data_IF_587568136375
#
_entry.id   IF_587568136375
#
_cell.length_a   1.000
_cell.length_b   1.000
_cell.length_c   1.000
_cell.angle_alpha   90.00
_cell.angle_beta   90.00
_cell.angle_gamma   90.00
#
_symmetry.space_group_name_H-M   'P 1'
#
loop_
_entity.id
_entity.type
_entity.pdbx_description
1 polymer ?
#
# COMPACT_ATOMS: atom_id res chain seq x y z
N UNK A 1 -5.35 33.93 -38.15
CA UNK A 1 -4.77 32.89 -37.83
C UNK A 1 -5.72 31.40 -36.80
N UNK A 2 -5.59 30.64 -37.22
CA UNK A 2 -6.46 29.47 -36.11
C UNK A 2 -5.44 30.19 -34.54
N UNK A 3 -5.89 29.83 -34.17
CA UNK A 3 -5.76 29.78 -32.27
C UNK A 3 -5.54 28.49 -31.90
N UNK A 4 -4.01 28.43 -31.12
CA UNK A 4 -3.23 27.42 -30.99
C UNK A 4 -3.41 27.86 -29.54
N UNK A 5 -3.69 26.21 -28.64
CA UNK A 5 -3.48 25.51 -27.22
C UNK A 5 -2.38 25.58 -27.32
N UNK A 6 -1.76 26.08 -25.89
CA UNK A 6 -0.46 25.58 -25.35
C UNK A 6 -0.72 25.19 -24.03
N UNK A 7 0.19 23.94 -23.65
CA UNK A 7 0.14 23.74 -22.30
C UNK A 7 1.58 24.46 -21.85
N UNK A 8 0.79 25.38 -20.49
CA UNK A 8 1.44 26.03 -20.22
C UNK A 8 2.45 26.01 -18.91
N UNK A 9 2.12 24.60 -18.33
CA UNK A 9 2.20 24.25 -17.04
C UNK A 9 1.57 22.40 -16.95
N UNK A 10 2.71 21.82 -16.47
CA UNK A 10 2.08 20.27 -16.03
C UNK A 10 3.08 19.94 -14.44
N UNK A 11 2.35 19.49 -13.94
CA UNK A 11 3.30 18.53 -12.70
C UNK A 11 4.23 17.87 -12.51
N UNK A 12 5.19 17.31 -14.27
CA UNK A 12 5.98 16.87 -14.21
C UNK A 12 7.23 17.36 -13.16
N UNK A 13 7.88 16.42 -13.03
CA UNK A 13 9.65 17.60 -11.88
C UNK A 13 9.81 18.11 -13.71
N UNK A 14 10.54 19.27 -12.89
CA UNK A 14 10.91 20.35 -14.51
C UNK A 14 12.41 20.22 -14.46
N UNK A 15 13.19 20.59 -15.00
CA UNK A 15 14.27 20.56 -15.57
C UNK A 15 15.09 20.77 -14.47
N UNK A 16 14.58 21.93 -13.60
CA UNK A 16 15.18 22.31 -12.13
C UNK A 16 15.00 21.33 -11.38
N UNK A 17 14.86 20.36 -11.65
CA UNK A 17 14.65 19.06 -10.28
C UNK A 17 13.27 19.26 -9.47
N UNK A 18 12.67 20.69 -9.77
CA UNK A 18 11.23 20.66 -8.93
C UNK A 18 9.91 20.43 -9.38
N UNK A 19 8.89 20.09 -8.67
CA UNK A 19 7.63 19.72 -9.28
C UNK A 19 6.71 20.92 -8.52
N UNK A 20 6.03 21.78 -9.75
CA UNK A 20 4.98 22.75 -9.10
C UNK A 20 3.41 21.67 -8.69
N UNK A 21 2.65 21.84 -7.68
CA UNK A 21 1.15 21.61 -8.01
C UNK A 21 0.50 22.40 -8.90
N UNK A 22 -0.37 22.31 -9.51
CA UNK A 22 -1.01 22.81 -10.28
C UNK A 22 -2.80 23.41 -9.61
N UNK A 23 -2.98 22.20 -8.15
CA UNK A 23 -4.26 22.68 -7.17
C UNK A 23 -3.14 23.81 -6.40
N UNK A 24 -1.94 24.11 -6.86
CA UNK A 24 -1.75 25.44 -5.89
C UNK A 24 -1.30 26.58 -6.55
N UNK A 25 -1.86 26.74 -7.94
CA UNK A 25 -1.99 27.94 -8.75
C UNK A 25 -2.94 28.73 -8.49
N UNK A 26 -2.46 30.08 -8.47
CA UNK A 26 -3.21 30.96 -8.71
C UNK A 26 -2.84 31.72 -9.24
N UNK A 27 -3.95 32.05 -10.47
CA UNK A 27 -4.36 32.67 -11.74
C UNK A 27 -4.93 33.92 -11.92
N UNK A 28 -5.17 34.68 -10.68
CA UNK A 28 -6.12 35.88 -11.30
C UNK A 28 -5.51 36.91 -11.35
N UNK A 29 -4.31 37.28 -11.32
CA UNK A 29 -3.22 38.04 -11.71
C UNK A 29 -2.81 38.20 -13.09
N UNK A 30 -2.59 36.82 -13.03
CA UNK A 30 -2.42 36.87 -14.62
C UNK A 30 -3.49 37.00 -15.62
N UNK A 31 -5.00 36.09 -15.22
CA UNK A 31 -6.09 36.74 -15.98
C UNK A 31 -6.51 38.42 -16.01
N UNK A 32 -6.09 39.54 -15.45
CA UNK A 32 -5.66 40.35 -14.85
C UNK A 32 -5.44 41.04 -16.56
N UNK A 33 -4.16 40.92 -16.92
CA UNK A 33 -3.29 41.31 -17.63
C UNK A 33 -2.30 39.62 -18.10
N UNK A 34 -3.12 38.84 -19.18
CA UNK A 34 -2.23 37.63 -19.60
C UNK A 34 -1.29 37.69 -20.88
N UNK A 35 -0.50 38.47 -20.48
CA UNK A 35 0.67 38.83 -21.23
C UNK A 35 1.29 37.44 -21.56
N UNK A 36 1.47 37.36 -23.31
CA UNK A 36 2.50 36.76 -24.00
C UNK A 36 3.72 37.51 -24.33
N UNK A 37 4.82 36.64 -23.91
CA UNK A 37 6.10 37.37 -24.23
C UNK A 37 6.64 36.36 -24.54
N UNK A 38 7.93 36.36 -25.54
CA UNK A 38 8.96 35.69 -26.11
C UNK A 38 10.35 35.61 -25.14
N UNK A 39 10.34 34.36 -24.45
CA UNK A 39 11.68 33.74 -23.56
C UNK A 39 11.47 34.32 -22.23
N UNK A 40 10.82 34.36 -21.59
CA UNK A 40 10.22 35.55 -20.46
C UNK A 40 11.01 37.01 -20.35
N UNK A 41 10.86 37.32 -21.68
CA UNK A 41 12.07 38.76 -21.37
C UNK A 41 10.52 39.84 -21.18
N UNK A 42 10.61 40.36 -19.63
CA UNK A 42 9.82 41.56 -19.52
C UNK A 42 10.24 42.64 -19.62
N UNK A 43 11.64 42.82 -20.31
CA UNK A 43 11.78 44.02 -20.58
C UNK A 43 11.59 44.91 -21.57
N UNK A 44 10.75 43.33 -22.60
CA UNK A 44 10.16 44.35 -23.93
C UNK A 44 9.05 43.66 -24.08
N UNK A 45 8.13 44.58 -25.22
CA UNK A 45 6.67 44.62 -25.23
C UNK A 45 6.16 42.83 -25.77
N UNK A 46 5.02 42.43 -25.05
CA UNK A 46 4.55 41.57 -25.64
C UNK A 46 4.17 41.15 -26.67
N UNK A 47 4.42 39.83 -27.06
CA UNK A 47 4.25 39.80 -28.80
C UNK A 47 3.06 39.15 -28.90
N UNK A 48 1.78 39.20 -27.73
CA UNK A 48 0.57 38.85 -27.86
C UNK A 48 0.08 39.13 -26.39
N UNK A 49 -1.08 37.95 -26.43
CA UNK A 49 -2.00 37.52 -25.22
C UNK A 49 -2.35 36.36 -25.25
N UNK A 50 -2.22 35.68 -24.08
CA UNK A 50 -3.09 34.76 -23.86
C UNK A 50 -4.43 34.89 -23.28
N UNK A 51 -5.67 33.46 -24.39
CA UNK A 51 -6.65 33.83 -24.00
C UNK A 51 -7.26 32.06 -23.08
N UNK A 52 -8.30 32.14 -23.00
CA UNK A 52 -9.53 31.17 -22.06
C UNK A 52 -7.92 30.16 -21.79
N UNK A 53 -7.05 30.29 -20.19
CA UNK A 53 -6.53 30.13 -19.61
C UNK A 53 -7.21 29.22 -18.96
N UNK A 54 -6.98 27.78 -18.27
CA UNK A 54 -7.73 26.80 -17.94
C UNK A 54 -6.94 25.48 -17.36
N UNK A 55 -7.63 24.90 -15.93
CA UNK A 55 -6.98 23.88 -16.15
C UNK A 55 -7.74 22.43 -15.92
N UNK A 56 -7.13 21.64 -16.97
CA UNK A 56 -7.48 20.31 -17.53
C UNK A 56 -6.59 19.13 -16.78
N UNK A 57 -7.12 18.41 -15.52
CA UNK A 57 -6.25 17.66 -14.81
C UNK A 57 -5.12 18.61 -14.50
N UNK A 58 -3.92 18.09 -14.30
CA UNK A 58 -2.30 18.20 -13.57
C UNK A 58 -1.98 19.18 -14.47
N UNK A 59 -2.66 19.94 -15.93
CA UNK A 59 -2.21 20.33 -16.94
C UNK A 59 -2.49 22.18 -16.94
N UNK A 60 -2.03 23.15 -17.08
CA UNK A 60 -2.35 24.69 -16.90
C UNK A 60 -2.26 24.74 -18.86
N UNK A 61 -3.97 25.26 -19.61
CA UNK A 61 -3.33 25.17 -21.04
C UNK A 61 -4.40 27.10 -20.88
N UNK A 62 -3.54 27.73 -22.33
CA UNK A 62 -4.13 28.97 -22.84
C UNK A 62 -4.12 28.77 -24.14
N UNK A 63 -5.04 29.73 -24.82
CA UNK A 63 -5.08 30.00 -26.21
C UNK A 63 -4.23 30.83 -26.43
N UNK A 64 -3.19 30.98 -27.69
CA UNK A 64 -2.41 32.17 -27.79
C UNK A 64 -2.48 32.71 -28.83
N UNK A 65 -3.03 34.46 -28.83
CA UNK A 65 -3.30 34.86 -29.80
C UNK A 65 -2.24 36.22 -30.05
N UNK A 66 -1.46 35.93 -30.97
CA UNK A 66 -0.03 36.81 -31.60
C UNK A 66 -0.99 38.12 -32.05
N UNK A 67 0.01 39.82 -31.76
CA UNK A 67 -0.54 40.78 -32.38
C UNK A 67 0.19 40.63 -33.77
N UNK A 68 -0.72 40.42 -34.33
CA UNK A 68 -0.19 40.08 -36.11
C UNK A 68 0.12 41.43 -37.10
N UNK A 69 0.21 42.48 -35.98
CA UNK A 69 0.67 43.94 -36.10
C UNK A 69 1.65 44.51 -36.15
N UNK A 70 2.17 43.72 -35.10
CA UNK A 70 3.99 43.78 -34.63
C UNK A 70 4.54 43.15 -35.11
N UNK A 71 5.86 43.36 -36.36
CA UNK A 71 6.48 42.78 -37.08
C UNK A 71 7.05 41.03 -36.27
N UNK A 72 7.38 41.35 -35.00
CA UNK A 72 8.31 40.48 -33.97
C UNK A 72 7.23 39.31 -33.67
N UNK A 73 6.28 39.96 -33.20
CA UNK A 73 4.85 38.76 -32.97
C UNK A 73 4.28 37.73 -34.23
N UNK A 74 4.65 39.12 -35.78
CA UNK A 74 4.25 37.93 -36.93
C UNK A 74 5.17 37.32 -37.05
N UNK A 75 6.53 37.22 -36.95
CA UNK A 75 7.51 36.54 -37.01
C UNK A 75 7.63 35.28 -36.17
N UNK A 76 7.16 35.56 -34.71
CA UNK A 76 6.77 34.44 -33.59
C UNK A 76 5.66 33.28 -34.38
N UNK A 77 4.64 34.42 -34.44
CA UNK A 77 3.50 33.55 -34.90
C UNK A 77 3.33 32.79 -35.92
N UNK A 78 4.35 32.86 -36.93
CA UNK A 78 4.78 32.38 -37.97
C UNK A 78 5.35 31.01 -38.33
N UNK A 79 5.96 31.32 -37.36
CA UNK A 79 7.04 30.02 -36.39
C UNK A 79 5.97 29.05 -35.77
N UNK A 80 5.09 29.28 -35.35
CA UNK A 80 4.26 28.84 -34.11
C UNK A 80 3.05 27.86 -34.92
N UNK A 81 2.73 28.52 -36.01
CA UNK A 81 2.04 27.45 -37.14
C UNK A 81 2.10 26.77 -37.75
N UNK A 82 3.71 27.24 -38.39
CA UNK A 82 4.89 26.56 -39.13
C UNK A 82 5.50 25.42 -38.18
N UNK A 83 4.69 25.24 -37.05
CA UNK A 83 5.60 24.11 -36.55
C UNK A 83 6.86 23.88 -35.86
N UNK A 84 7.65 24.95 -36.12
CA UNK A 84 8.85 25.38 -35.86
C UNK A 84 9.13 25.99 -33.91
N UNK A 85 8.59 26.34 -33.86
CA UNK A 85 7.93 26.72 -32.22
C UNK A 85 6.91 26.49 -31.61
N UNK A 86 6.99 25.10 -30.72
CA UNK A 86 6.22 24.71 -30.01
C UNK A 86 5.77 24.15 -28.16
N UNK A 87 6.64 25.20 -28.12
CA UNK A 87 6.61 25.22 -26.65
C UNK A 87 6.53 27.01 -25.87
N UNK A 88 5.79 26.49 -24.87
CA UNK A 88 5.58 27.53 -23.76
C UNK A 88 6.14 27.24 -22.25
N UNK A 89 6.25 28.54 -21.93
CA UNK A 89 6.52 27.76 -20.37
C UNK A 89 6.09 29.03 -19.49
N UNK A 90 5.32 29.04 -18.60
CA UNK A 90 4.49 29.69 -17.42
C UNK A 90 5.86 30.12 -16.26
N UNK A 91 6.00 31.48 -16.21
CA UNK A 91 6.89 32.39 -15.19
C UNK A 91 6.01 32.17 -13.75
N UNK A 92 6.11 32.33 -12.15
CA UNK A 92 5.63 32.02 -11.68
C UNK A 92 6.38 32.67 -10.27
N UNK A 93 5.72 33.34 -9.29
CA UNK A 93 6.06 33.43 -7.89
C UNK A 93 6.01 32.33 -7.08
N UNK A 94 6.97 31.94 -6.70
CA UNK A 94 6.64 30.92 -5.23
C UNK A 94 6.59 31.35 -3.83
N UNK A 95 5.00 30.92 -3.56
CA UNK A 95 4.51 31.39 -2.35
C UNK A 95 4.58 30.32 -1.20
N UNK A 96 4.55 29.40 -1.53
CA UNK A 96 4.99 28.17 -0.51
C UNK A 96 5.43 27.11 -1.51
N UNK A 97 6.42 26.14 -0.44
CA UNK A 97 7.24 24.64 -0.96
C UNK A 97 7.28 23.83 0.48
N UNK A 98 7.24 22.59 0.13
CA UNK A 98 7.18 21.27 0.54
C UNK A 98 8.29 20.35 0.15
N UNK A 99 8.85 20.03 1.34
CA UNK A 99 9.48 18.76 1.62
C UNK A 99 9.31 17.41 1.66
N UNK A 100 7.62 17.36 1.92
CA UNK A 100 7.24 16.10 2.38
C UNK A 100 7.26 14.76 1.10
N UNK A 101 7.64 13.83 1.51
CA UNK A 101 7.38 12.99 0.88
C UNK A 101 6.24 12.00 -0.20
N UNK A 102 4.91 12.78 0.62
CA UNK A 102 3.97 12.67 -0.39
C UNK A 102 3.70 13.53 -1.59
N UNK A 103 4.00 14.60 -1.63
CA UNK A 103 4.53 15.46 -2.70
C UNK A 103 5.17 15.51 -3.71
N UNK A 104 6.06 14.67 -3.44
CA UNK A 104 7.48 14.40 -4.26
C UNK A 104 6.95 12.98 -5.15
N UNK A 105 7.84 13.33 -6.41
CA UNK A 105 7.97 12.50 -7.78
C UNK A 105 9.05 11.72 -7.45
N UNK A 106 9.46 10.33 -8.07
CA UNK A 106 10.79 9.78 -8.45
C UNK A 106 11.52 10.10 -8.81
N UNK A 107 12.80 10.68 -8.93
CA UNK A 107 13.89 11.45 -9.51
C UNK A 107 13.78 12.71 -9.36
N UNK A 108 12.86 13.38 -8.29
CA UNK A 108 12.68 14.49 -7.79
C UNK A 108 13.91 15.18 -6.61
N UNK A 109 14.92 15.94 -7.15
CA UNK A 109 16.40 16.81 -6.31
C UNK A 109 15.66 17.55 -5.65
N UNK A 110 14.62 18.41 -6.20
CA UNK A 110 14.59 20.10 -5.36
C UNK A 110 12.86 19.59 -4.45
N UNK A 111 12.55 20.85 -3.58
CA UNK A 111 11.42 20.69 -3.11
C UNK A 111 9.89 20.60 -4.21
N UNK A 112 8.62 20.38 -3.65
CA UNK A 112 7.41 20.36 -4.56
C UNK A 112 6.82 22.14 -4.06
N UNK A 113 6.69 22.53 -5.10
CA UNK A 113 5.89 23.86 -5.03
C UNK A 113 4.35 23.46 -4.78
N UNK A 114 4.03 23.98 -3.48
CA UNK A 114 2.46 23.50 -3.26
C UNK A 114 1.70 24.63 -3.48
N UNK A 115 2.10 25.82 -3.20
CA UNK A 115 1.03 27.05 -3.76
C UNK A 115 2.05 27.94 -4.29
N UNK A 116 1.49 28.83 -5.25
CA UNK A 116 2.45 29.52 -6.46
C UNK A 116 1.32 30.62 -7.26
N UNK A 117 1.44 31.83 -7.60
CA UNK A 117 0.78 33.01 -8.54
C UNK A 117 1.80 33.15 -9.67
N UNK A 118 0.66 32.70 -10.68
CA UNK A 118 0.97 33.00 -12.47
C UNK A 118 1.29 34.39 -12.46
N UNK A 119 2.47 34.65 -13.20
CA UNK A 119 3.34 35.42 -13.22
C UNK A 119 2.80 36.78 -14.99
N UNK A 120 3.05 35.54 -15.98
CA UNK A 120 3.20 35.54 -16.86
C UNK A 120 3.79 34.59 -18.01
N UNK A 121 3.14 34.04 -19.08
CA UNK A 121 3.50 32.78 -20.04
C UNK A 121 4.35 33.48 -21.34
N UNK A 122 4.87 32.46 -21.68
CA UNK A 122 6.16 33.32 -22.97
C UNK A 122 6.15 32.02 -23.72
N UNK A 123 5.79 32.35 -24.74
CA UNK A 123 6.40 31.31 -25.98
C UNK A 123 7.78 31.21 -26.15
N UNK A 124 8.57 30.21 -25.84
CA UNK A 124 9.86 29.83 -25.95
C UNK A 124 10.65 28.71 -26.88
N UNK A 125 11.97 29.10 -27.26
CA UNK A 125 12.33 27.53 -27.97
C UNK A 125 12.60 26.77 -27.21
N UNK A 126 12.42 26.81 -25.58
CA UNK A 126 13.21 26.11 -24.65
C UNK A 126 12.12 26.46 -23.49
N UNK A 127 11.49 25.21 -22.88
CA UNK A 127 11.03 25.52 -21.33
C UNK A 127 11.54 24.88 -20.00
N UNK A 128 10.60 25.35 -19.10
CA UNK A 128 11.64 24.40 -18.11
C UNK A 128 10.54 22.92 -17.59
N UNK A 129 9.46 23.30 -18.01
CA UNK A 129 8.95 21.53 -17.92
C UNK A 129 9.45 21.15 -19.07
N UNK A 130 10.32 19.74 -18.76
CA UNK A 130 10.78 18.66 -19.77
C UNK A 130 10.65 18.68 -21.33
N UNK A 131 10.53 20.00 -21.79
CA UNK A 131 10.64 19.95 -23.02
C UNK A 131 11.70 21.27 -23.41
N UNK A 132 12.64 21.21 -23.02
CA UNK A 132 14.04 21.58 -23.39
C UNK A 132 14.67 22.51 -22.46
N UNK A 133 16.37 22.59 -22.72
CA UNK A 133 17.37 23.08 -22.25
C UNK A 133 18.49 24.02 -23.12
N UNK A 134 18.96 25.45 -22.70
CA UNK A 134 20.22 26.36 -22.89
C UNK A 134 20.35 27.08 -21.95
N UNK A 135 21.99 26.63 -21.56
CA UNK A 135 22.71 27.40 -20.61
C UNK A 135 23.50 28.73 -21.29
N UNK A 136 23.82 29.45 -20.62
CA UNK A 136 24.31 30.80 -20.85
C UNK A 136 25.05 30.91 -19.75
N UNK A 137 26.46 31.45 -20.22
CA UNK A 137 27.68 31.64 -19.52
C UNK A 137 27.54 33.15 -18.92
N UNK A 138 27.61 33.52 -17.39
CA UNK A 138 26.83 35.32 -17.12
C UNK A 138 27.91 36.22 -17.10
N UNK A 139 29.10 35.84 -17.74
CA UNK A 139 30.41 36.74 -17.13
C UNK A 139 30.35 37.42 -18.89
N UNK A 140 30.13 36.15 -19.75
CA UNK A 140 30.09 36.36 -21.27
C UNK A 140 29.01 36.55 -22.09
N UNK A 141 27.98 36.06 -21.29
CA UNK A 141 27.03 36.33 -22.13
C UNK A 141 26.40 35.26 -23.56
N UNK A 142 27.25 34.23 -23.12
CA UNK A 142 27.16 33.47 -24.60
C UNK A 142 26.72 31.89 -24.22
N UNK A 143 26.15 31.59 -25.08
CA UNK A 143 25.20 29.94 -25.05
C UNK A 143 26.02 29.08 -24.75
N UNK A 144 26.23 28.27 -23.92
CA UNK A 144 26.65 27.05 -24.09
C UNK A 144 26.62 25.68 -24.68
N UNK A 145 27.68 24.72 -25.10
CA UNK A 145 27.16 24.68 -25.85
C UNK A 145 27.24 22.83 -25.09
N UNK A 146 26.53 22.20 -24.57
CA UNK A 146 26.02 21.21 -23.87
C UNK A 146 26.89 19.83 -24.08
N UNK A 147 27.38 19.75 -25.23
CA UNK A 147 28.32 18.67 -25.80
C UNK A 147 29.63 19.08 -25.09
N UNK A 148 30.01 20.18 -25.16
CA UNK A 148 31.52 20.42 -24.27
C UNK A 148 31.32 20.73 -22.71
N UNK A 149 31.56 19.34 -22.45
CA UNK A 149 31.48 19.45 -20.82
C UNK A 149 32.63 20.31 -20.21
N UNK A 150 33.57 20.76 -20.49
CA UNK A 150 34.19 21.61 -20.20
C UNK A 150 33.65 22.94 -19.47
N UNK A 151 33.24 23.50 -20.64
CA UNK A 151 32.15 24.95 -21.19
C UNK A 151 30.98 24.87 -19.87
N UNK A 152 30.32 23.38 -19.85
CA UNK A 152 29.21 22.91 -18.74
C UNK A 152 29.84 23.08 -17.41
N UNK A 153 31.18 22.58 -17.05
CA UNK A 153 31.63 22.90 -15.95
C UNK A 153 31.86 24.04 -15.07
N UNK A 154 32.27 25.18 -15.99
CA UNK A 154 33.21 26.29 -15.87
C UNK A 154 31.69 27.13 -15.50
N UNK A 155 30.46 26.84 -15.62
CA UNK A 155 29.48 27.77 -15.39
C UNK A 155 29.10 27.26 -13.97
N UNK A 156 29.47 26.42 -13.58
CA UNK A 156 28.86 26.10 -12.06
C UNK A 156 30.17 26.34 -10.90
N UNK A 157 31.44 26.63 -11.99
CA UNK A 157 32.75 27.18 -10.76
C UNK A 157 32.00 29.06 -10.44
N UNK A 158 31.73 28.73 -9.51
CA UNK A 158 31.45 30.68 -9.08
C UNK A 158 32.75 31.14 -9.03
N UNK A 159 32.56 32.54 -9.58
CA UNK A 159 33.64 33.64 -9.44
C UNK A 159 34.85 33.58 -9.93
N UNK A 160 34.87 34.56 -10.94
CA UNK A 160 36.12 34.53 -11.28
C UNK A 160 37.44 35.35 -10.90
N UNK A 161 37.00 35.59 -9.36
CA UNK A 161 38.10 36.50 -8.57
C UNK A 161 38.65 35.24 -7.50
N UNK A 162 39.93 35.45 -7.93
CA UNK A 162 40.91 34.11 -6.84
C UNK A 162 40.18 33.42 -6.40
N UNK A 163 40.20 32.24 -6.85
CA UNK A 163 40.51 31.03 -6.27
C UNK A 163 41.61 30.74 -6.32
N UNK A 164 42.71 30.83 -5.90
CA UNK A 164 44.10 30.20 -5.97
C UNK A 164 43.52 28.65 -5.97
N UNK A 165 44.22 28.25 -7.55
CA UNK A 165 44.33 26.67 -7.26
C UNK A 165 44.64 25.34 -5.96
N UNK A 166 45.44 26.01 -5.22
CA UNK A 166 46.05 25.90 -3.85
C UNK A 166 44.63 25.70 -3.05
N UNK A 167 43.67 26.52 -2.42
CA UNK A 167 42.86 26.08 -1.62
C UNK A 167 41.81 25.83 -2.19
N UNK A 168 41.82 25.26 -3.36
CA UNK A 168 40.53 24.16 -3.63
C UNK A 168 40.89 22.68 -3.52
N UNK A 169 42.53 22.39 -4.21
CA UNK A 169 43.02 21.65 -3.45
C UNK A 169 43.30 20.95 -2.14
N UNK A 170 43.72 22.09 -1.51
CA UNK A 170 43.50 21.87 0.12
C UNK A 170 42.45 21.31 0.56
N UNK A 171 40.98 22.31 0.13
CA UNK A 171 39.68 21.98 0.65
C UNK A 171 39.21 20.45 0.12
N UNK A 172 39.88 20.10 -0.76
CA UNK A 172 39.69 18.55 -1.44
C UNK A 172 40.27 17.18 -0.37
N UNK A 173 41.68 17.72 -0.32
CA UNK A 173 42.23 16.98 0.76
C UNK A 173 41.60 17.08 1.71
N UNK A 174 40.80 18.11 2.60
CA UNK A 174 40.74 17.55 3.85
C UNK A 174 38.79 17.31 3.97
N UNK A 175 38.53 17.32 2.66
CA UNK A 175 36.88 16.37 2.42
C UNK A 175 36.85 15.19 2.28
N UNK A 176 38.09 14.56 1.50
CA UNK A 176 38.37 13.58 1.09
C UNK A 176 39.42 12.65 2.33
N UNK A 177 39.66 13.81 3.40
CA UNK A 177 40.64 13.30 4.43
C UNK A 177 42.03 12.75 4.30
N UNK A 178 42.70 13.35 3.05
CA UNK A 178 43.61 12.91 2.00
C UNK A 178 44.70 13.48 2.46
N UNK A 179 45.92 13.27 2.84
CA UNK A 179 47.56 13.66 3.54
C UNK A 179 47.67 15.04 2.79
N UNK A 180 48.28 15.88 2.86
CA UNK A 180 48.56 17.69 2.96
C UNK A 180 50.08 17.65 1.58
N UNK A 181 50.36 16.05 1.37
CA UNK A 181 51.53 15.64 -0.05
C UNK A 181 50.29 15.03 -1.28
N UNK A 182 48.94 15.01 -0.97
CA UNK A 182 48.53 14.21 -2.01
C UNK A 182 48.15 15.10 -3.17
N UNK A 183 48.55 14.39 -4.54
CA UNK A 183 49.12 15.14 -5.70
C UNK A 183 47.22 15.27 -6.38
N UNK A 184 46.97 15.45 -7.46
CA UNK A 184 45.98 15.83 -8.28
C UNK A 184 45.10 14.45 -8.36
N UNK A 185 46.29 13.64 -9.11
CA UNK A 185 45.95 12.08 -8.85
C UNK A 185 45.49 11.11 -7.94
N UNK A 186 45.85 11.39 -6.85
CA UNK A 186 45.79 10.64 -5.61
C UNK A 186 43.72 11.64 -5.05
N UNK A 187 43.80 12.73 -5.18
CA UNK A 187 42.98 13.29 -5.06
C UNK A 187 41.42 12.64 -6.10
N UNK A 188 41.98 12.53 -7.23
CA UNK A 188 40.99 11.97 -8.75
C UNK A 188 40.64 10.18 -8.35
N UNK A 189 41.63 9.58 -7.89
CA UNK A 189 41.65 8.11 -7.68
C UNK A 189 40.74 8.36 -6.20
N UNK A 190 40.78 8.87 -5.31
CA UNK A 190 39.71 8.62 -4.33
C UNK A 190 38.54 9.17 -4.43
N UNK A 191 38.31 10.28 -5.14
CA UNK A 191 36.83 10.28 -5.63
C UNK A 191 36.58 9.09 -6.62
N UNK A 192 36.91 8.56 -7.43
CA UNK A 192 36.62 7.66 -8.12
C UNK A 192 36.50 6.51 -7.62
N UNK A 193 36.81 5.97 -6.28
CA UNK A 193 36.53 5.36 -5.09
C UNK A 193 35.13 5.51 -4.62
N UNK A 194 34.55 7.02 -4.46
CA UNK A 194 33.84 7.00 -3.79
C UNK A 194 32.71 6.82 -4.93
N UNK A 195 32.61 6.91 -6.30
CA UNK A 195 32.09 6.98 -6.92
C UNK A 195 31.58 5.37 -7.37
N UNK A 196 33.00 4.17 -7.16
CA UNK A 196 32.62 3.33 -7.31
C UNK A 196 31.56 2.36 -6.34
N UNK A 197 32.24 2.98 -4.53
CA UNK A 197 31.32 2.84 -3.12
C UNK A 197 29.57 2.81 -3.61
N UNK A 198 29.30 3.83 -4.19
CA UNK A 198 28.25 4.56 -4.47
C UNK A 198 27.51 3.47 -5.27
N UNK A 199 28.05 3.52 -6.66
CA UNK A 199 27.12 2.51 -7.32
C UNK A 199 26.79 0.77 -6.78
N UNK A 200 28.56 0.20 -6.04
CA UNK A 200 27.85 -1.06 -5.24
C UNK A 200 26.84 -0.61 -4.21
N UNK A 201 26.74 0.30 -3.73
CA UNK A 201 25.98 0.44 -2.57
C UNK A 201 24.58 0.55 -2.87
N UNK A 202 24.30 1.57 -3.88
CA UNK A 202 23.26 1.67 -4.92
C UNK A 202 22.09 0.04 -5.56
N UNK A 203 23.31 -0.70 -6.10
CA UNK A 203 23.24 -2.34 -6.22
C UNK A 203 22.81 -2.95 -4.90
N UNK A 204 23.56 -2.85 -4.26
CA UNK A 204 23.00 -3.59 -2.80
C UNK A 204 22.01 -3.13 -2.42
N UNK A 205 21.55 -2.21 -2.51
CA UNK A 205 20.25 -1.04 -1.91
C UNK A 205 18.94 -1.95 -2.92
N UNK A 206 19.08 -1.98 -3.88
CA UNK A 206 18.22 -2.74 -4.76
C UNK A 206 17.90 -3.78 -4.60
N UNK A 207 19.27 -4.82 -4.34
CA UNK A 207 18.92 -6.38 -3.89
C UNK A 207 18.24 -6.55 -2.77
N UNK A 208 18.70 -5.59 -1.73
CA UNK A 208 17.88 -5.64 -0.62
C UNK A 208 16.95 -6.07 -0.67
N UNK A 209 16.42 -4.54 -1.37
CA UNK A 209 14.94 -4.69 -1.57
C UNK A 209 13.89 -5.37 -2.09
N UNK A 210 14.89 -6.24 -3.13
CA UNK A 210 14.08 -7.24 -3.71
C UNK A 210 13.68 -8.46 -2.89
N UNK A 211 14.75 -8.96 -2.31
CA UNK A 211 15.08 -10.05 -1.02
C UNK A 211 14.31 -9.63 -0.29
N UNK A 212 13.97 -8.66 0.24
CA UNK A 212 12.81 -8.08 1.34
C UNK A 212 11.64 -8.41 0.87
N UNK A 213 11.19 -7.93 -0.50
CA UNK A 213 9.75 -8.64 -0.66
C UNK A 213 9.59 -9.62 -1.38
N UNK A 214 10.73 -10.34 -1.69
CA UNK A 214 10.36 -11.98 -1.60
C UNK A 214 10.32 -12.94 -0.34
N UNK A 215 11.23 -12.29 0.59
CA UNK A 215 10.35 -12.83 2.10
C UNK A 215 9.19 -12.53 2.85
N UNK A 216 8.64 -11.27 2.41
CA UNK A 216 7.65 -10.78 2.54
C UNK A 216 6.53 -11.56 1.85
N UNK A 217 6.23 -11.74 0.71
CA UNK A 217 5.71 -12.70 0.09
C UNK A 217 5.60 -14.21 0.90
N UNK A 218 6.44 -14.23 0.50
CA UNK A 218 6.99 -16.21 1.37
C UNK A 218 6.39 -16.09 2.39
N UNK A 219 6.53 -15.18 3.45
CA UNK A 219 5.58 -15.01 4.83
C UNK A 219 4.35 -15.06 4.97
N UNK A 220 3.48 -14.26 3.96
CA UNK A 220 2.27 -14.12 3.41
C UNK A 220 1.82 -15.57 3.26
N UNK A 221 2.42 -16.38 2.44
CA UNK A 221 1.92 -17.86 1.61
C UNK A 221 2.05 -18.80 2.71
N UNK A 222 3.14 -18.61 3.85
CA UNK A 222 3.37 -19.50 4.65
C UNK A 222 2.18 -19.59 5.98
N UNK A 223 1.67 -17.89 6.07
CA UNK A 223 0.64 -17.30 6.94
C UNK A 223 -0.74 -17.76 6.25
N UNK A 224 -0.74 -17.77 5.10
CA UNK A 224 -2.20 -18.29 4.11
C UNK A 224 -2.18 -19.96 4.32
N UNK A 225 -0.77 -20.50 3.91
CA UNK A 225 -1.80 -21.84 3.67
C UNK A 225 -1.77 -22.13 5.34
N UNK A 226 -0.99 -22.12 6.44
CA UNK A 226 -1.51 -22.36 7.57
C UNK A 226 -2.24 -22.19 8.13
N UNK A 227 -3.76 -20.75 8.36
CA UNK A 227 -4.72 -20.55 8.02
C UNK A 227 -5.56 -21.61 7.12
N UNK A 228 -5.59 -21.91 6.00
CA UNK A 228 -6.05 -22.80 5.52
C UNK A 228 -6.16 -24.45 5.84
N UNK A 229 -4.74 -24.31 6.25
CA UNK A 229 -4.53 -26.11 6.94
C UNK A 229 -5.18 -26.02 8.22
N UNK A 230 -5.83 -25.17 9.08
CA UNK A 230 -6.23 -24.95 10.14
C UNK A 230 -8.06 -24.71 9.99
N UNK A 231 -8.52 -24.27 9.18
CA UNK A 231 -9.92 -24.51 8.73
C UNK A 231 -9.77 -25.84 8.42
N UNK A 232 -9.47 -26.28 7.57
CA UNK A 232 -9.51 -27.61 6.64
C UNK A 232 -9.61 -28.61 8.11
N UNK A 233 -8.60 -28.47 8.93
CA UNK A 233 -8.81 -29.43 9.93
C UNK A 233 -9.95 -28.97 11.23
N UNK A 234 -10.34 -27.95 11.42
CA UNK A 234 -11.43 -27.42 12.31
C UNK A 234 -12.57 -27.74 11.66
N UNK A 235 -12.81 -27.57 10.39
CA UNK A 235 -14.02 -28.62 9.46
C UNK A 235 -13.86 -29.89 10.26
N UNK A 236 -12.79 -30.58 9.99
CA UNK A 236 -12.71 -31.78 9.74
C UNK A 236 -13.02 -32.34 11.54
N UNK A 237 -12.87 -31.51 12.72
CA UNK A 237 -12.83 -31.78 13.85
C UNK A 237 -14.06 -31.68 14.87
N UNK A 238 -14.98 -30.11 13.86
CA UNK A 238 -16.24 -29.77 14.19
C UNK A 238 -17.42 -31.25 13.26
N UNK A 239 -17.10 -32.03 12.17
CA UNK A 239 -18.11 -32.46 11.83
C UNK A 239 -18.32 -34.01 11.78
N UNK A 240 -17.00 -34.19 12.89
CA UNK A 240 -15.89 -35.56 13.43
C UNK A 240 -17.10 -35.08 14.86
N UNK A 241 -16.94 -34.37 15.60
CA UNK A 241 -17.51 -33.83 16.92
C UNK A 241 -19.37 -34.58 16.61
N UNK A 242 -20.12 -33.67 15.85
CA UNK A 242 -21.47 -33.83 15.51
C UNK A 242 -21.72 -34.82 14.84
N UNK A 243 -21.19 -35.93 14.30
CA UNK A 243 -21.16 -37.43 13.97
C UNK A 243 -21.52 -38.61 15.20
N UNK A 244 -19.97 -38.08 16.29
CA UNK A 244 -20.36 -38.58 17.43
C UNK A 244 -21.55 -38.00 18.19
N UNK A 245 -22.10 -37.09 18.05
CA UNK A 245 -22.80 -36.82 18.73
C UNK A 245 -22.63 -35.56 20.04
N UNK A 246 -21.31 -35.54 20.03
CA UNK A 246 -20.84 -34.25 21.20
C UNK A 246 -21.64 -32.93 21.12
N UNK A 247 -21.84 -32.49 19.83
CA UNK A 247 -22.47 -30.87 19.65
C UNK A 247 -23.42 -31.41 18.53
N UNK A 248 -24.56 -30.58 18.80
CA UNK A 248 -25.40 -30.34 18.03
C UNK A 248 -24.87 -29.38 15.97
N UNK A 249 -25.92 -30.30 15.32
CA UNK A 249 -25.47 -29.55 14.29
C UNK A 249 -25.77 -28.10 13.99
N UNK A 250 -27.01 -27.55 14.32
CA UNK A 250 -26.96 -26.50 14.58
C UNK A 250 -25.54 -25.17 14.84
N UNK A 251 -24.83 -26.17 16.35
CA UNK A 251 -24.03 -25.11 16.57
C UNK A 251 -22.82 -25.67 16.13
N UNK A 252 -22.43 -25.24 14.66
CA UNK A 252 -21.50 -25.99 13.44
C UNK A 252 -21.05 -24.71 13.47
N UNK A 253 -21.53 -23.63 13.04
CA UNK A 253 -20.70 -21.81 12.95
C UNK A 253 -20.29 -21.88 13.54
N UNK A 254 -21.16 -21.96 15.10
CA UNK A 254 -19.95 -21.10 16.10
C UNK A 254 -18.69 -21.43 16.39
N UNK A 255 -18.90 -22.51 16.46
CA UNK A 255 -17.49 -23.70 16.14
C UNK A 255 -16.11 -23.66 15.37
N UNK A 256 -16.87 -23.65 14.20
CA UNK A 256 -15.95 -23.24 13.69
C UNK A 256 -15.18 -21.56 14.02
N UNK A 257 -15.89 -20.56 14.12
CA UNK A 257 -16.04 -19.64 14.26
C UNK A 257 -14.91 -19.25 15.59
N UNK A 258 -14.80 -20.56 16.72
CA UNK A 258 -14.34 -20.02 17.90
C UNK A 258 -12.77 -21.05 17.80
N UNK A 259 -12.73 -21.78 16.62
CA UNK A 259 -11.51 -22.36 15.62
C UNK A 259 -10.70 -21.19 14.64
N UNK A 260 -11.45 -20.36 14.35
CA UNK A 260 -11.22 -19.30 13.80
C UNK A 260 -10.50 -18.25 14.73
N UNK A 261 -10.82 -17.79 16.08
CA UNK A 261 -9.87 -17.25 17.05
C UNK A 261 -8.76 -17.91 18.00
N UNK A 262 -9.24 -18.92 18.11
CA UNK A 262 -8.22 -19.81 18.76
C UNK A 262 -7.99 -21.54 18.63
N UNK A 263 -7.57 -22.08 17.11
CA UNK A 263 -7.71 -23.41 16.77
C UNK A 263 -6.96 -23.99 18.50
N UNK A 264 -5.75 -23.71 18.88
CA UNK A 264 -5.62 -24.92 20.30
C UNK A 264 -6.64 -24.55 21.20
N UNK A 265 -7.38 -23.68 21.77
CA UNK A 265 -8.45 -23.58 23.01
C UNK A 265 -9.54 -24.34 22.25
N UNK A 266 -9.96 -23.85 21.10
CA UNK A 266 -11.45 -24.61 20.78
C UNK A 266 -11.04 -26.17 20.64
N UNK A 267 -9.79 -26.42 19.76
CA UNK A 267 -9.73 -27.90 19.64
C UNK A 267 -9.77 -28.43 21.45
N UNK A 268 -8.58 -27.92 21.98
CA UNK A 268 -9.36 -28.69 23.96
C UNK A 268 -10.56 -29.07 24.31
N UNK A 269 -11.22 -27.26 24.20
CA UNK A 269 -12.38 -27.50 24.64
C UNK A 269 -14.06 -28.23 23.83
N UNK A 270 -13.44 -28.59 22.61
CA UNK A 270 -14.46 -29.73 21.25
C UNK A 270 -13.76 -31.08 22.15
N UNK A 271 -12.86 -31.20 22.19
CA UNK A 271 -12.71 -32.65 22.20
C UNK A 271 -12.93 -33.12 24.41
N UNK A 272 -13.17 -32.36 25.55
CA UNK A 272 -13.36 -32.04 26.18
C UNK A 272 -14.82 -32.44 26.33
N UNK A 273 -15.66 -32.22 25.59
CA UNK A 273 -17.46 -32.64 25.29
C UNK A 273 -17.21 -34.25 25.44
N UNK A 274 -17.89 -34.64 26.04
CA UNK A 274 -17.96 -36.07 26.54
C UNK A 274 -19.41 -36.61 24.99
N UNK A 275 -19.28 -37.68 24.41
CA UNK A 275 -19.80 -38.55 23.85
C UNK A 275 -21.21 -38.65 24.17
N UNK A 276 -22.61 -38.16 23.91
CA UNK A 276 -23.80 -38.95 24.07
C UNK A 276 -24.16 -40.18 23.74
N UNK A 277 -24.49 -40.50 25.72
CA UNK A 277 -24.24 -42.00 25.49
C UNK A 277 -25.80 -42.32 24.25
N UNK A 278 -25.50 -44.08 23.96
CA UNK A 278 -26.95 -44.10 22.95
C UNK A 278 -28.58 -44.53 23.90
N UNK A 279 -29.38 -43.88 23.19
CA UNK A 279 -30.47 -44.13 24.00
C UNK A 279 -30.90 -45.83 24.01
N UNK A 280 -29.74 -46.76 23.42
CA UNK A 280 -29.95 -47.99 24.12
C UNK A 280 -29.03 -48.13 25.46
N UNK A 281 -27.93 -47.50 25.46
CA UNK A 281 -27.42 -47.63 26.43
C UNK A 281 -28.23 -47.14 27.89
N UNK A 282 -28.81 -46.09 27.64
CA UNK A 282 -29.89 -45.56 28.57
C UNK A 282 -30.94 -46.03 28.72
N UNK A 283 -31.81 -47.05 27.86
CA UNK A 283 -32.44 -47.73 28.51
C UNK A 283 -32.11 -49.34 28.86
N UNK A 284 -32.11 -48.61 30.14
CA UNK A 284 -32.06 -50.40 31.20
C UNK A 284 -33.64 -50.72 30.72
N UNK A 285 -33.46 -52.04 30.50
CA UNK A 285 -35.13 -52.49 30.10
C UNK A 285 -35.54 -52.49 31.35
N UNK A 286 -36.81 -52.22 31.21
CA UNK A 286 -37.36 -51.70 32.83
C UNK A 286 -37.73 -52.49 33.56
N UNK A 287 -36.82 -51.96 34.75
CA UNK A 287 -37.15 -52.99 35.94
C UNK A 287 -35.94 -54.34 36.43
N UNK A 288 -35.06 -53.88 37.23
CA UNK A 288 -34.11 -53.87 38.11
C UNK A 288 -33.57 -52.86 38.73
N UNK A 289 -33.64 -52.01 39.47
CA UNK A 289 -33.26 -51.27 40.56
C UNK A 289 -33.68 -50.53 41.90
N UNK A 290 -34.87 -51.53 42.52
CA UNK A 290 -35.57 -51.01 43.37
C UNK A 290 -36.04 -52.89 44.26
N UNK A 291 -35.14 -52.92 45.58
CA UNK A 291 -35.09 -54.16 46.04
C UNK A 291 -36.20 -55.03 45.51
N UNK A 292 -35.27 -56.32 44.94
CA UNK A 292 -36.54 -57.63 44.71
C UNK A 292 -36.68 -58.24 46.29
N UNK A 293 -37.63 -57.81 46.84
CA UNK A 293 -38.50 -58.71 47.72
C UNK A 293 -38.85 -59.91 46.70
N UNK A 294 -38.45 -61.20 47.04
CA UNK A 294 -38.44 -62.25 46.62
C UNK A 294 -40.14 -63.11 46.55
N UNK A 295 -40.66 -63.19 45.34
CA UNK A 295 -41.71 -63.56 46.04
C UNK A 295 -41.69 -64.61 47.11
N UNK A 296 -40.89 -65.46 47.21
CA UNK A 296 -40.60 -66.15 48.53
C UNK A 296 -40.74 -64.95 50.13
N UNK A 297 -40.47 -64.23 50.15
CA UNK A 297 -40.44 -63.61 50.89
C UNK A 297 -41.82 -62.65 51.20
N UNK A 298 -43.00 -62.69 50.31
CA UNK A 298 -44.34 -61.72 50.41
C UNK A 298 -45.15 -63.35 50.87
N UNK A 299 -46.00 -62.33 51.36
CA UNK A 299 -47.33 -63.08 51.79
C UNK A 299 -48.05 -63.44 50.36
N UNK A 300 -49.36 -64.45 50.58
CA UNK A 300 -49.91 -64.16 48.99
C UNK A 300 -50.67 -62.77 48.81
N UNK A 301 -51.47 -62.89 49.82
CA UNK A 301 -52.28 -62.07 49.54
C UNK A 301 -51.71 -60.37 48.90
N UNK A 302 -49.99 -59.65 49.42
CA UNK A 302 -49.53 -58.58 49.39
C UNK A 302 -48.72 -59.13 47.42
N UNK A 303 -48.75 -60.17 47.38
CA UNK A 303 -47.90 -60.88 46.26
C UNK A 303 -49.86 -60.47 45.19
N UNK A 304 -50.88 -61.01 45.47
CA UNK A 304 -51.98 -60.06 44.73
C UNK A 304 -52.39 -59.09 44.66
N UNK A 305 -51.91 -58.10 45.92
CA UNK A 305 -52.52 -56.60 45.67
C UNK A 305 -50.83 -55.88 44.72
N UNK A 306 -49.98 -56.62 44.61
CA UNK A 306 -49.10 -56.31 43.64
C UNK A 306 -48.85 -56.74 42.12
N UNK A 307 -50.28 -57.30 42.07
CA UNK A 307 -50.54 -58.38 40.69
C UNK A 307 -49.72 -58.80 39.79
N UNK A 308 -48.91 -59.65 40.89
CA UNK A 308 -47.52 -60.59 40.41
C UNK A 308 -48.29 -61.67 40.28
N UNK A 309 -49.24 -62.47 40.32
CA UNK A 309 -50.07 -63.26 40.47
C UNK A 309 -49.52 -64.35 39.13
N UNK A 310 -49.37 -63.41 38.19
CA UNK A 310 -48.82 -64.25 36.45
C UNK A 310 -47.41 -64.24 36.96
N UNK A 311 -46.56 -63.63 37.71
CA UNK A 311 -44.64 -64.24 38.19
C UNK A 311 -45.37 -65.32 38.78
N UNK A 312 -45.76 -65.50 40.16
CA UNK A 312 -45.79 -66.59 40.94
C UNK A 312 -46.08 -67.96 40.13
N UNK A 313 -47.30 -67.78 39.14
CA UNK A 313 -47.55 -69.19 38.95
C UNK A 313 -46.62 -69.51 37.82
N UNK A 314 -45.27 -69.10 37.13
CA UNK A 314 -44.41 -69.39 36.65
C UNK A 314 -43.47 -70.37 37.72
N UNK A 315 -43.51 -70.27 38.45
CA UNK A 315 -42.91 -71.28 40.11
C UNK A 315 -44.11 -72.08 40.57
N UNK A 316 -44.75 -73.28 39.92
CA UNK A 316 -45.76 -73.86 40.51
C UNK A 316 -45.41 -74.59 41.51
N UNK A 317 -44.32 -75.18 42.12
CA UNK A 317 -43.99 -75.36 43.43
C UNK A 317 -44.13 -73.93 44.85
N UNK A 318 -43.67 -73.05 44.26
CA UNK A 318 -44.06 -71.58 45.02
C UNK A 318 -45.18 -71.21 45.23
N UNK A 319 -45.86 -71.63 43.85
CA UNK A 319 -47.29 -71.29 43.93
C UNK A 319 -48.32 -72.06 44.89
N UNK A 320 -48.26 -73.43 44.77
CA UNK A 320 -48.20 -74.41 45.69
C UNK A 320 -48.31 -74.17 47.25
N UNK A 321 -47.08 -73.48 47.54
CA UNK A 321 -46.16 -73.29 49.06
C UNK A 321 -47.20 -72.24 49.56
N UNK A 322 -47.20 -70.98 48.82
CA UNK A 322 -48.13 -69.60 49.20
C UNK A 322 -49.16 -69.99 49.35
N UNK A 323 -50.07 -70.55 47.99
CA UNK A 323 -51.98 -70.83 48.43
C UNK A 323 -51.64 -71.75 49.61
N UNK A 324 -51.05 -72.72 49.75
CA UNK A 324 -51.83 -73.93 50.74
C UNK A 324 -51.30 -72.94 52.24
N UNK A 325 -50.44 -71.90 52.40
CA UNK A 325 -50.01 -71.18 53.50
C UNK A 325 -50.94 -69.74 54.15
N UNK A 326 -51.69 -69.63 52.81
CA UNK A 326 -52.87 -68.89 52.71
C UNK A 326 -54.33 -68.87 52.54
N UNK A 327 -54.42 -70.65 52.35
CA UNK A 327 -55.77 -70.85 51.98
C UNK A 327 -56.29 -72.79 52.64
N UNK A 328 -54.96 -72.95 53.18
CA UNK A 328 -54.95 -74.37 54.16
C UNK A 328 -54.97 -75.63 53.16
N UNK A 329 -55.44 -75.62 51.70
CA UNK A 329 -55.32 -76.65 50.94
C UNK A 329 -54.52 -76.20 49.52
N UNK A 330 -54.29 -77.09 48.83
CA UNK A 330 -53.47 -76.99 47.34
C UNK A 330 -54.37 -76.52 46.48
N UNK A 331 -54.15 -75.42 45.21
CA UNK A 331 -54.71 -74.73 44.70
C UNK A 331 -55.66 -76.06 43.29
N UNK A 332 -56.68 -76.01 42.78
CA UNK A 332 -57.38 -77.08 42.31
C UNK A 332 -57.12 -76.98 40.74
#
# INVERSE_FOLDING_TARGET
>A
MAVKTFILHDETVNTYGIRMLTAGANLDEFRRNPVMLLNHNDWELPIGRWENIRIEGTQILADAVFDETDARAKEVAGKVERDFLRMASISAWVDEVSNDPVYRLPGQTGPTVVRWTAREASICPIGANHNALALYDRATGTRVDLNNRAQVISLFAGNRNTVNPNDTYMTLKELLKLNDAANEAAIMDAVKGIIRNRDELQTEVVRLQDDNKQLTERLEAIDKAKKEAEQAEAVRLVDGAIREARINADGREAWLKDFETDFAQASVRLASIPKRPSIAEQVTPAGTAGGMVQLADMSFADILKADRLKELKKDRALYVQKFREAYGHDPS
#
